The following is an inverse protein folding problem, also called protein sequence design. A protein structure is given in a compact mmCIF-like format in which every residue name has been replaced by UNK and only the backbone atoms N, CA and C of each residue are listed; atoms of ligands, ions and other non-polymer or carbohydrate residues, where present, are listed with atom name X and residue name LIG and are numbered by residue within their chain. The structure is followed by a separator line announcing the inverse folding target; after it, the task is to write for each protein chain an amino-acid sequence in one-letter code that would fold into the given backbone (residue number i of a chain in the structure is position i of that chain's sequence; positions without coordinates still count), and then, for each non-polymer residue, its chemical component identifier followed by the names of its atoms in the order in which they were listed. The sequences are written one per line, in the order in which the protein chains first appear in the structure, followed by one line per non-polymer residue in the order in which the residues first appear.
data_IF_327233805504
#
_entry.id   IF_327233805504
#
_cell.length_a   1.000
_cell.length_b   1.000
_cell.length_c   1.000
_cell.angle_alpha   90.00
_cell.angle_beta   90.00
_cell.angle_gamma   90.00
#
_symmetry.space_group_name_H-M   'P 1'
#
loop_
_entity.id
_entity.type
_entity.pdbx_description
1 polymer ?
#
# COMPACT_ATOMS: atom_id res chain seq x y z
N UNK A 1 11.58 -26.56 21.78
CA UNK A 1 11.74 -26.85 19.75
C UNK A 1 13.05 -27.52 19.72
N UNK A 2 13.09 -28.53 19.40
CA UNK A 2 14.27 -29.02 18.64
C UNK A 2 15.35 -28.46 17.51
N UNK A 3 16.13 -29.03 17.81
CA UNK A 3 17.40 -28.31 17.14
C UNK A 3 16.61 -28.66 15.47
N UNK A 4 16.03 -29.62 15.03
CA UNK A 4 15.77 -29.96 13.66
C UNK A 4 14.28 -28.63 13.82
N UNK A 5 13.60 -28.41 14.05
CA UNK A 5 12.61 -27.63 14.33
C UNK A 5 13.15 -26.11 14.04
N UNK A 6 13.97 -25.76 14.93
CA UNK A 6 14.73 -24.87 14.38
C UNK A 6 15.33 -23.98 13.20
N UNK A 7 15.60 -25.74 12.47
CA UNK A 7 16.83 -25.32 11.56
C UNK A 7 15.91 -24.87 10.12
N UNK A 8 14.66 -26.11 10.21
CA UNK A 8 13.31 -26.04 8.85
C UNK A 8 12.60 -24.86 9.36
N UNK A 9 12.65 -23.89 10.06
CA UNK A 9 11.81 -22.58 10.67
C UNK A 9 12.59 -21.26 9.51
N UNK A 10 14.09 -21.95 10.03
CA UNK A 10 14.92 -20.76 9.48
C UNK A 10 15.02 -21.07 8.47
N UNK A 11 14.87 -22.21 7.35
CA UNK A 11 14.86 -22.28 6.16
C UNK A 11 13.39 -21.42 5.15
N UNK A 12 12.19 -21.91 6.06
CA UNK A 12 11.31 -21.72 5.68
C UNK A 12 11.75 -19.98 5.37
N UNK A 13 11.85 -19.37 6.86
CA UNK A 13 11.80 -18.04 6.31
C UNK A 13 13.17 -17.44 5.45
N UNK A 14 14.12 -18.56 5.00
CA UNK A 14 14.91 -17.85 4.08
C UNK A 14 14.24 -17.90 2.84
N UNK A 15 13.34 -18.85 2.23
CA UNK A 15 12.68 -19.06 1.48
C UNK A 15 11.83 -18.11 1.13
N UNK A 16 11.22 -17.81 2.48
CA UNK A 16 10.00 -16.28 1.95
C UNK A 16 10.66 -15.13 1.72
N UNK A 17 11.88 -14.93 2.29
CA UNK A 17 12.61 -13.68 2.28
C UNK A 17 13.03 -13.68 0.78
N UNK A 18 13.35 -14.73 -0.01
CA UNK A 18 13.75 -14.61 -1.15
C UNK A 18 12.82 -14.41 -2.47
N UNK A 19 11.69 -15.06 -1.97
CA UNK A 19 10.43 -15.15 -2.61
C UNK A 19 9.69 -13.31 -2.87
N UNK A 20 9.64 -12.89 -1.83
CA UNK A 20 9.56 -11.49 -1.27
C UNK A 20 10.44 -10.54 -2.26
N UNK A 21 11.89 -10.93 -2.08
CA UNK A 21 12.08 -9.47 -2.63
C UNK A 21 12.42 -9.87 -4.15
N UNK A 22 12.30 -11.28 -4.53
CA UNK A 22 11.62 -11.59 -6.17
C UNK A 22 10.63 -10.67 -6.82
N UNK A 23 9.52 -10.84 -5.76
CA UNK A 23 7.96 -9.97 -5.92
C UNK A 23 8.86 -8.72 -5.73
N UNK A 24 9.78 -8.02 -5.02
CA UNK A 24 9.64 -6.74 -4.80
C UNK A 24 10.39 -6.16 -5.92
N UNK A 25 11.85 -6.86 -6.48
CA UNK A 25 12.46 -6.56 -7.22
C UNK A 25 11.35 -6.61 -9.28
N UNK A 26 10.56 -7.26 -9.04
CA UNK A 26 9.57 -6.79 -10.31
C UNK A 26 8.88 -5.51 -10.28
N UNK A 27 8.65 -4.75 -9.43
CA UNK A 27 8.43 -3.98 -9.19
C UNK A 27 8.77 -2.29 -9.96
N UNK A 28 7.89 -1.94 -10.85
CA UNK A 28 8.24 -1.08 -11.85
C UNK A 28 8.80 0.43 -10.35
N UNK A 29 9.90 0.95 -11.36
CA UNK A 29 10.29 2.03 -10.58
C UNK A 29 9.68 3.06 -11.03
N UNK A 30 9.06 4.59 -10.42
CA UNK A 30 8.42 5.27 -10.51
C UNK A 30 6.93 4.66 -10.01
N UNK A 31 6.40 3.55 -9.92
CA UNK A 31 5.38 3.25 -9.81
C UNK A 31 4.60 3.46 -8.32
N UNK A 32 3.39 4.10 -8.62
CA UNK A 32 2.36 4.19 -7.81
C UNK A 32 1.64 3.15 -7.18
N UNK A 33 1.20 2.78 -6.17
CA UNK A 33 0.69 1.25 -5.33
C UNK A 33 -0.58 2.44 -4.58
N UNK A 34 -1.62 1.77 -4.33
CA UNK A 34 -2.84 1.13 -3.54
C UNK A 34 -2.53 0.25 -3.00
N UNK A 35 -1.91 0.47 -1.22
CA UNK A 35 -1.34 -0.94 -0.88
C UNK A 35 -2.74 -1.18 0.09
N UNK A 36 -3.17 -2.63 0.33
CA UNK A 36 -4.34 -2.65 1.12
C UNK A 36 -3.69 -3.86 2.63
N UNK A 37 -4.36 -3.34 3.66
CA UNK A 37 -3.65 -4.49 4.73
C UNK A 37 -5.16 -4.70 5.43
N UNK A 38 -5.04 -6.22 5.98
CA UNK A 38 -5.90 -6.30 6.75
C UNK A 38 -6.05 -5.94 8.00
N UNK A 39 -7.19 -5.72 8.78
CA UNK A 39 -7.93 -4.92 9.52
C UNK A 39 -8.37 -6.09 11.14
N UNK A 40 -8.63 -6.81 10.55
CA UNK A 40 -8.73 -8.47 11.61
C UNK A 40 -9.10 -9.81 10.81
N UNK A 41 -8.97 -10.80 11.64
CA UNK A 41 -8.92 -11.91 11.43
C UNK A 41 -9.58 -12.82 12.31
N UNK A 42 -10.70 -13.30 11.31
CA UNK A 42 -10.87 -13.35 10.55
C UNK A 42 -11.21 -12.04 9.68
N UNK A 43 -10.89 -11.71 8.03
CA UNK A 43 -11.40 -10.66 7.37
C UNK A 43 -12.18 -10.07 7.39
N UNK A 44 -13.18 -9.17 7.27
CA UNK A 44 -14.34 -8.83 6.95
C UNK A 44 -14.45 -8.07 5.83
N UNK A 45 -15.55 -8.30 4.91
CA UNK A 45 -15.70 -7.71 3.60
C UNK A 45 -15.23 -5.88 3.46
N UNK A 46 -14.65 -5.68 2.29
CA UNK A 46 -14.24 -4.17 2.37
C UNK A 46 -13.86 -3.26 3.81
N UNK A 47 -12.94 -4.18 4.89
CA UNK A 47 -12.54 -3.54 5.91
C UNK A 47 -10.85 -3.62 5.75
N UNK A 48 -10.22 -2.73 5.23
CA UNK A 48 -8.88 -2.90 4.93
C UNK A 48 -8.06 -1.30 5.36
N UNK A 49 -6.81 -1.40 5.77
CA UNK A 49 -6.43 -0.05 6.14
C UNK A 49 -5.90 0.07 4.65
N UNK A 50 -5.69 1.35 4.12
CA UNK A 50 -5.09 2.07 2.97
C UNK A 50 -4.14 2.93 2.90
N UNK A 51 -3.22 2.51 2.35
CA UNK A 51 -1.91 3.34 1.94
C UNK A 51 -1.68 3.58 0.95
N UNK A 52 -0.59 4.75 0.73
CA UNK A 52 -0.19 4.88 -0.79
C UNK A 52 1.59 4.43 -0.75
N UNK A 53 1.87 3.60 -1.61
CA UNK A 53 3.45 3.39 -1.86
C UNK A 53 3.82 3.98 -3.10
N UNK A 54 4.60 5.16 -3.26
CA UNK A 54 5.59 5.59 -4.27
C UNK A 54 6.65 4.49 -4.39
N UNK A 55 7.39 3.71 -5.69
CA UNK A 55 7.93 3.45 -5.71
C UNK A 55 9.09 4.16 -6.23
N UNK A 56 10.41 4.36 -5.14
CA UNK A 56 11.23 5.46 -6.19
C UNK A 56 12.44 4.52 -6.80
N UNK A 57 12.86 3.15 -5.87
CA UNK A 57 14.15 3.01 -6.46
C UNK A 57 14.58 1.40 -6.27
N UNK A 58 15.48 0.73 -6.54
CA UNK A 58 15.59 -0.81 -5.94
C UNK A 58 16.28 -0.78 -5.09
N UNK A 59 15.73 -1.13 -3.62
CA UNK A 59 14.16 -1.79 -3.74
C UNK A 59 13.45 -1.20 -3.11
N UNK A 60 13.47 -0.13 -2.65
CA UNK A 60 13.17 0.93 -2.18
C UNK A 60 11.67 2.31 -2.21
N UNK A 61 11.08 2.60 -1.20
CA UNK A 61 10.11 3.92 -1.68
C UNK A 61 9.31 4.31 -0.18
N UNK A 62 8.71 5.50 -0.82
CA UNK A 62 7.65 6.06 0.56
C UNK A 62 6.65 5.20 0.18
N UNK A 63 6.01 5.20 1.42
CA UNK A 63 4.71 4.65 2.11
C UNK A 63 4.00 6.44 2.80
N UNK A 64 3.29 6.23 2.15
CA UNK A 64 1.92 7.68 3.05
C UNK A 64 0.99 6.87 3.42
N UNK A 65 0.82 6.97 4.82
CA UNK A 65 -0.49 6.59 5.19
C UNK A 65 -1.25 7.38 6.35
N UNK A 66 -2.10 7.32 6.72
CA UNK A 66 -2.93 8.13 7.73
C UNK A 66 -3.24 6.76 9.10
N UNK A 67 -2.92 6.57 10.18
CA UNK A 67 -3.18 5.80 11.28
C UNK A 67 -4.20 6.13 12.08
N UNK A 68 -5.01 5.54 12.80
CA UNK A 68 -6.20 6.10 13.67
C UNK A 68 -5.65 5.61 15.00
N UNK A 69 -5.53 6.04 15.96
CA UNK A 69 -4.85 6.15 17.33
C UNK A 69 -6.12 7.22 18.37
N UNK A 70 -7.10 5.80 19.41
CA UNK A 70 -7.19 6.67 20.18
C UNK A 70 -8.32 7.86 19.52
N UNK A 71 -8.84 7.76 18.50
CA UNK A 71 -10.12 8.66 18.03
C UNK A 71 -9.44 9.62 17.59
N UNK A 72 -8.29 10.09 17.10
CA UNK A 72 -7.57 11.15 16.23
C UNK A 72 -6.43 10.04 15.15
N UNK A 73 -6.79 10.55 13.99
CA UNK A 73 -5.65 10.54 12.74
C UNK A 73 -4.56 10.98 12.89
N UNK A 74 -3.40 10.46 12.81
CA UNK A 74 -1.92 10.87 13.01
C UNK A 74 -1.49 10.60 11.05
N UNK A 75 -0.63 11.55 10.50
CA UNK A 75 0.12 10.90 9.70
C UNK A 75 1.78 10.16 9.81
N UNK A 76 1.68 9.19 9.66
CA UNK A 76 2.61 8.37 9.50
C UNK A 76 3.65 7.92 8.44
N UNK A 77 3.83 8.99 7.29
CA UNK A 77 5.11 8.73 6.28
C UNK A 77 6.12 7.86 6.68
N UNK A 78 6.60 7.22 5.33
CA UNK A 78 7.58 6.26 6.06
C UNK A 78 8.70 6.05 4.75
N UNK A 79 10.12 5.79 4.70
CA UNK A 79 10.43 5.49 3.75
C UNK A 79 10.69 3.43 3.79
N UNK A 80 10.63 3.02 3.00
CA UNK A 80 10.14 1.86 2.96
C UNK A 80 11.40 0.56 2.31
N UNK A 81 12.27 0.29 2.86
CA UNK A 81 13.27 -0.56 1.99
C UNK A 81 12.50 -2.50 1.53
N UNK A 82 11.63 -2.49 2.07
CA UNK A 82 10.76 -3.67 1.77
C UNK A 82 8.80 -3.75 1.93
N UNK A 83 8.01 -3.42 1.26
CA UNK A 83 6.72 -3.41 0.91
C UNK A 83 6.24 -4.57 1.29
N UNK A 84 7.17 -5.79 0.83
CA UNK A 84 6.67 -7.04 0.70
C UNK A 84 6.09 -7.75 2.23
N UNK A 85 7.28 -7.38 3.01
CA UNK A 85 7.09 -7.80 4.25
C UNK A 85 6.04 -6.99 5.32
N UNK A 86 5.54 -6.20 5.08
CA UNK A 86 4.66 -5.71 5.84
C UNK A 86 3.74 -6.43 6.92
N UNK A 87 3.21 -6.35 7.51
CA UNK A 87 2.45 -7.17 8.61
C UNK A 87 1.07 -7.12 7.86
N UNK A 88 0.65 -8.39 7.75
CA UNK A 88 -0.78 -8.08 7.07
C UNK A 88 -1.37 -7.42 5.84
N UNK A 89 0.14 -7.06 5.30
CA UNK A 89 -0.16 -6.83 3.62
C UNK A 89 -0.92 -8.27 2.88
N UNK A 90 -2.12 -7.78 2.04
CA UNK A 90 -3.05 -7.98 1.70
C UNK A 90 -3.06 -7.82 0.01
N UNK A 91 -2.33 -6.99 -0.31
CA UNK A 91 -2.01 -6.91 -2.18
C UNK A 91 -1.37 -5.87 -2.40
N UNK A 92 -0.59 -5.23 -3.17
CA UNK A 92 -0.43 -3.84 -4.05
C UNK A 92 -1.13 -3.99 -5.20
N UNK A 93 -1.57 -2.67 -5.34
CA UNK A 93 -2.43 -2.54 -6.88
C UNK A 93 -1.30 -1.29 -7.46
N UNK A 94 -0.95 -1.74 -8.32
CA UNK A 94 -0.11 -0.12 -9.17
C UNK A 94 -1.34 0.24 -9.86
N UNK A 95 -1.22 1.67 -9.93
CA UNK A 95 -2.21 2.81 -10.38
C UNK A 95 -1.62 3.49 -11.00
N UNK A 96 -0.31 3.67 -11.19
CA UNK A 96 0.80 4.98 -11.97
C UNK A 96 1.81 4.77 -12.16
N UNK A 97 2.42 5.32 -13.56
CA UNK A 97 3.63 5.28 -13.68
C UNK A 97 4.04 7.01 -13.39
N UNK A 98 4.64 7.32 -12.33
CA UNK A 98 5.04 8.33 -11.74
C UNK A 98 6.44 8.98 -12.95
N UNK A 99 5.95 10.32 -13.75
CA UNK A 99 7.09 10.49 -14.48
C UNK A 99 8.51 11.10 -13.35
N UNK A 100 9.38 10.47 -14.13
CA UNK A 100 10.41 10.52 -13.06
C UNK A 100 11.44 12.03 -13.39
N UNK A 101 10.93 12.99 -12.32
CA UNK A 101 10.78 14.36 -12.00
C UNK A 101 10.90 14.53 -11.12
N UNK A 102 12.03 15.29 -10.49
CA UNK A 102 12.12 15.79 -8.89
C UNK A 102 10.97 16.59 -8.48
N UNK A 103 10.68 17.88 -9.49
CA UNK A 103 9.63 18.83 -9.53
C UNK A 103 8.19 17.58 -9.37
N UNK A 104 7.84 17.02 -9.80
CA UNK A 104 6.46 16.17 -10.07
C UNK A 104 7.18 15.15 -9.25
N UNK A 105 8.13 14.52 -8.38
CA UNK A 105 8.09 13.93 -7.04
C UNK A 105 8.06 14.64 -5.73
N UNK A 106 8.25 16.24 -5.72
CA UNK A 106 8.60 16.92 -4.43
C UNK A 106 6.33 17.22 -4.72
N UNK A 107 6.03 17.68 -5.65
CA UNK A 107 4.78 17.81 -5.90
C UNK A 107 3.68 16.52 -5.69
N UNK A 108 3.81 15.81 -5.79
CA UNK A 108 3.17 13.97 -5.36
C UNK A 108 3.52 14.21 -3.62
N UNK A 109 4.57 14.17 -3.53
CA UNK A 109 5.03 14.56 -1.98
C UNK A 109 4.03 15.23 -1.07
N UNK A 110 4.30 16.70 -1.84
CA UNK A 110 3.31 17.77 -0.86
C UNK A 110 1.71 17.32 -0.98
N UNK A 111 1.45 16.97 -2.05
CA UNK A 111 0.03 16.01 -2.22
C UNK A 111 -0.53 15.29 -1.33
N UNK A 112 0.69 14.32 -1.42
CA UNK A 112 0.20 13.21 -0.35
C UNK A 112 0.28 13.60 0.95
N UNK A 113 0.85 14.84 1.52
CA UNK A 113 1.08 15.08 3.25
C UNK A 113 0.20 16.46 3.12
N UNK A 114 -0.76 16.80 2.25
CA UNK A 114 -1.65 17.97 2.02
C UNK A 114 -3.05 18.21 3.38
N UNK A 115 -3.08 17.10 3.90
CA UNK A 115 -3.73 16.88 5.56
C UNK A 115 -2.83 16.95 6.43
N UNK A 116 -2.30 16.70 6.44
CA UNK A 116 -0.96 16.66 8.15
C UNK A 116 -1.69 17.41 9.04
N UNK A 117 -1.53 18.60 8.79
CA UNK A 117 -1.59 19.37 10.48
C UNK A 117 -3.31 19.56 10.31
N UNK A 118 -4.17 19.14 9.70
CA UNK A 118 -5.71 18.90 9.55
C UNK A 118 -6.44 17.82 9.47
N UNK A 119 -5.99 16.72 9.33
CA UNK A 119 -6.49 15.51 9.65
C UNK A 119 -7.45 15.11 10.66
N UNK A 120 -7.75 15.58 11.93
CA UNK A 120 -8.63 15.70 12.86
C UNK A 120 -9.46 17.05 12.99
N UNK A 121 -9.48 17.96 11.59
CA UNK A 121 -10.65 18.71 11.57
C UNK A 121 -11.27 18.14 10.27
N UNK A 122 -10.98 17.45 9.45
CA UNK A 122 -11.89 16.61 8.48
C UNK A 122 -13.05 15.52 9.04
N UNK A 123 -13.93 16.22 9.22
CA UNK A 123 -15.74 14.73 9.25
C UNK A 123 -15.65 13.94 8.62
N UNK A 124 -15.54 12.55 8.69
CA UNK A 124 -15.81 11.21 8.31
C UNK A 124 -14.22 10.91 7.52
N UNK A 125 -12.94 11.42 7.76
CA UNK A 125 -11.54 11.38 7.60
C UNK A 125 -11.50 9.60 8.53
N UNK A 126 -11.10 8.69 7.08
CA UNK A 126 -10.64 7.30 7.59
C UNK A 126 -9.15 7.13 6.41
N UNK A 127 -8.27 6.20 6.88
CA UNK A 127 -7.57 5.80 5.71
C UNK A 127 -8.03 5.71 4.57
N UNK A 128 -8.78 5.51 4.29
CA UNK A 128 -9.46 5.02 2.97
C UNK A 128 -9.78 6.55 2.35
N UNK A 129 -11.01 7.22 3.32
CA UNK A 129 -11.24 8.41 2.53
C UNK A 129 -10.24 9.60 2.37
N UNK A 130 -8.89 9.48 2.96
CA UNK A 130 -7.66 10.09 2.92
C UNK A 130 -7.00 9.59 1.57
N UNK A 131 -7.02 8.34 1.18
CA UNK A 131 -6.24 8.01 0.19
C UNK A 131 -7.33 8.95 -0.96
N UNK A 132 -8.44 8.22 -1.50
CA UNK A 132 -9.34 8.97 -1.85
C UNK A 132 -9.11 10.26 -2.12
N UNK A 133 -9.26 11.25 -1.19
CA UNK A 133 -9.17 12.64 -1.40
C UNK A 133 -7.65 13.15 -2.11
N UNK A 134 -6.77 12.23 -1.49
CA UNK A 134 -5.64 12.91 -2.02
C UNK A 134 -4.95 12.22 -3.60
N UNK A 135 -5.91 11.08 -4.25
CA UNK A 135 -5.91 10.35 -5.28
C UNK A 135 -6.34 11.14 -6.11
N UNK A 136 -7.83 11.95 -6.37
CA UNK A 136 -8.46 13.40 -6.61
C UNK A 136 -7.54 14.46 -6.59
N UNK A 137 -6.91 14.89 -5.39
CA UNK A 137 -6.19 15.52 -5.97
C UNK A 137 -4.56 15.66 -6.80
N UNK A 138 -4.02 14.33 -7.03
CA UNK A 138 -3.25 13.81 -8.20
C UNK A 138 -4.09 14.03 -9.28
N UNK A 139 -5.03 13.60 -9.34
CA UNK A 139 -6.06 13.56 -11.11
C UNK A 139 -5.92 14.94 -11.20
N UNK A 140 -6.70 15.83 -10.27
CA UNK A 140 -6.93 17.28 -10.29
C UNK A 140 -5.73 18.27 -10.71
N UNK A 141 -4.16 17.18 -10.55
CA UNK A 141 -3.30 18.25 -10.81
C UNK A 141 -2.50 17.89 -12.39
N UNK A 142 -3.36 16.93 -13.05
CA UNK A 142 -3.05 16.33 -14.18
C UNK A 142 -1.68 14.89 -14.14
N UNK A 143 -1.24 14.98 -13.00
CA UNK A 143 -0.02 14.14 -12.38
C UNK A 143 -0.76 12.73 -12.40
N UNK A 144 -2.06 12.30 -12.32
CA UNK A 144 -2.37 10.72 -12.95
C UNK A 144 -4.00 10.87 -13.44
N UNK A 145 -4.06 9.91 -14.48
CA UNK A 145 -5.51 10.06 -15.24
C UNK A 145 -6.25 8.64 -15.01
N UNK A 146 -7.03 9.18 -13.89
CA UNK A 146 -8.15 7.61 -13.46
C UNK A 146 -9.11 8.36 -13.20
N UNK A 147 -10.56 7.36 -12.92
CA UNK A 147 -11.30 7.55 -12.07
C UNK A 147 -11.03 7.29 -10.74
N UNK A 148 -11.15 7.82 -10.17
CA UNK A 148 -10.94 7.17 -8.55
C UNK A 148 -12.12 6.42 -8.15
N UNK A 149 -13.59 6.26 -8.38
CA UNK A 149 -14.43 5.55 -7.70
C UNK A 149 -14.56 4.36 -8.51
N UNK A 150 -14.01 4.18 -9.82
CA UNK A 150 -13.77 2.55 -10.30
C UNK A 150 -12.44 2.38 -9.96
N UNK A 151 -11.73 3.06 -9.65
CA UNK A 151 -10.15 2.30 -8.74
C UNK A 151 -10.90 1.68 -7.63
N UNK A 152 -11.67 2.53 -6.85
CA UNK A 152 -11.74 2.44 -5.38
C UNK A 152 -12.71 1.12 -5.44
N UNK A 153 -13.60 0.95 -6.41
CA UNK A 153 -14.09 -0.23 -6.27
C UNK A 153 -13.46 -1.80 -6.76
N UNK A 154 -12.50 -1.24 -7.64
CA UNK A 154 -11.45 -2.92 -7.89
C UNK A 154 -11.12 -2.66 -6.93
N UNK A 155 -9.89 -2.33 -6.03
CA UNK A 155 -9.13 -1.70 -4.71
C UNK A 155 -10.01 -2.68 -3.72
N UNK A 156 -11.34 -2.78 -3.58
CA UNK A 156 -12.03 -3.45 -2.50
C UNK A 156 -12.26 -5.02 -3.29
N UNK A 157 -12.32 -4.86 -4.70
CA UNK A 157 -12.36 -6.05 -5.15
C UNK A 157 -11.15 -7.11 -5.02
N UNK A 158 -10.29 -6.46 -5.34
CA UNK A 158 -9.17 -6.94 -5.09
C UNK A 158 -8.56 -8.05 -3.54
N UNK A 159 -8.95 -6.56 -2.61
CA UNK A 159 -8.57 -6.78 -1.17
C UNK A 159 -9.56 -7.63 -1.01
N UNK A 160 -10.75 -8.14 -1.37
CA UNK A 160 -12.07 -8.76 -0.94
C UNK A 160 -11.23 -10.22 -1.55
N UNK A 161 -10.60 -10.43 -3.01
CA UNK A 161 -10.39 -11.59 -3.24
C UNK A 161 -9.04 -12.11 -2.62
N UNK A 162 -8.39 -11.63 -2.18
CA UNK A 162 -7.01 -11.88 -1.87
C UNK A 162 -6.97 -11.63 0.15
N UNK A 163 -8.02 -11.53 0.75
CA UNK A 163 -8.09 -11.19 1.77
C UNK A 163 -7.91 -12.54 2.50
N UNK A 164 -8.60 -13.96 2.05
CA UNK A 164 -8.58 -14.75 2.73
C UNK A 164 -6.88 -15.50 2.57
N UNK A 165 -6.57 -15.78 1.72
CA UNK A 165 -5.08 -15.76 1.57
C UNK A 165 -4.47 -15.49 2.18
N UNK A 166 -4.71 -14.01 2.44
CA UNK A 166 -3.93 -13.04 3.06
C UNK A 166 -4.23 -13.84 4.54
N UNK A 167 -5.14 -13.85 5.24
CA UNK A 167 -5.31 -14.21 6.54
C UNK A 167 -3.88 -15.58 6.77
N UNK A 168 -5.07 -16.38 5.72
CA UNK A 168 -3.63 -17.55 6.17
C UNK A 168 -2.60 -17.59 5.86
N UNK A 169 -1.58 -16.67 5.28
CA UNK A 169 -0.61 -16.64 5.76
C UNK A 169 0.51 -16.43 4.05
N UNK A 170 -0.49 -17.07 3.22
CA UNK A 170 0.07 -17.33 2.20
C UNK A 170 0.96 -16.94 1.38
N UNK A 171 2.29 -16.64 1.02
CA UNK A 171 3.16 -15.70 0.94
C UNK A 171 4.11 -16.31 -0.70
N UNK A 172 4.01 -15.21 -1.38
CA UNK A 172 4.55 -13.95 -1.23
C UNK A 172 2.95 -12.99 -1.46
N UNK A 173 2.27 -12.12 -1.56
CA UNK A 173 1.25 -11.08 -1.19
C UNK A 173 1.15 -10.81 -3.25
N UNK A 174 0.00 -11.05 -3.70
CA UNK A 174 -0.02 -10.47 -4.85
C UNK A 174 0.61 -8.87 -4.91
N UNK A 175 1.22 -8.49 -6.40
CA UNK A 175 0.94 -7.06 -6.91
C UNK A 175 0.42 -7.52 -8.26
N UNK A 176 -0.47 -6.78 -8.49
CA UNK A 176 -1.71 -6.45 -9.51
C UNK A 176 -1.86 -5.40 -10.13
N UNK A 177 -1.66 -5.41 -11.32
CA UNK A 177 -2.50 -3.38 -12.03
C UNK A 177 -3.62 -3.22 -12.29
N UNK A 178 -3.95 -1.99 -11.77
CA UNK A 178 -5.36 -1.77 -12.50
C UNK A 178 -5.54 -1.61 -13.16
N UNK A 179 -7.52 -1.78 -14.18
CA UNK A 179 -7.73 -1.75 -15.36
C UNK A 179 -8.20 -0.25 -15.68
N UNK A 180 -8.58 0.22 -14.66
CA UNK A 180 -9.47 1.59 -14.55
C UNK A 180 -8.17 2.86 -14.10
N UNK A 181 -6.62 2.50 -14.27
CA UNK A 181 -5.83 3.38 -13.93
C UNK A 181 -4.36 3.18 -14.95
#
# INVERSE_FOLDING_TARGET
MSNVEATEARQRASALRRDQAHVRDTLATSALYVVLYLRSDPPLPNDFHWTIYLHTGNPSGYQYHVVGRNGMWDPDHQFVSNIMSGLGLCVLIEIATIRQDDTIYARVDQILKSYDVTLNMVSGLTCRTWVLRVLHMLVGAGIVHFNVEELEKECLDFGNCFSVAASCGVQPRPVVKSMFA
#
